data_IF_016269986387
#
_entry.id   IF_016269986387
#
_cell.length_a   1.000
_cell.length_b   1.000
_cell.length_c   1.000
_cell.angle_alpha   90.00
_cell.angle_beta   90.00
_cell.angle_gamma   90.00
#
_symmetry.space_group_name_H-M   'P 1'
#
loop_
_entity.id
_entity.type
_entity.pdbx_description
1 polymer ?
#
# COMPACT_ATOMS: atom_id res chain seq x y z
N UNK A 1 -14.46 1.94 -6.71
CA UNK A 1 -12.73 1.54 -6.44
C UNK A 1 -12.16 0.66 -8.06
N UNK A 2 -13.09 0.64 -9.48
CA UNK A 2 -12.54 0.29 -10.34
C UNK A 2 -12.18 1.42 -11.47
N UNK A 3 -12.65 2.86 -10.77
CA UNK A 3 -12.02 3.83 -11.86
C UNK A 3 -11.10 3.79 -11.61
N UNK A 4 -10.10 4.15 -12.93
CA UNK A 4 -9.10 4.14 -13.83
C UNK A 4 -8.30 4.94 -12.77
N UNK A 5 -9.01 6.68 -12.68
CA UNK A 5 -8.75 8.04 -12.59
C UNK A 5 -8.24 7.77 -11.11
N UNK A 6 -9.52 7.17 -9.87
CA UNK A 6 -8.44 7.13 -8.86
C UNK A 6 -7.44 6.07 -8.38
N UNK A 7 -6.00 6.94 -8.12
CA UNK A 7 -4.97 6.40 -7.56
C UNK A 7 -4.35 6.68 -6.58
N UNK A 8 -3.85 6.10 -6.07
CA UNK A 8 -3.36 5.58 -4.27
C UNK A 8 -3.12 7.20 -4.15
N UNK A 9 -2.97 8.66 -4.41
CA UNK A 9 -3.51 9.69 -3.92
C UNK A 9 -4.56 10.07 -3.27
N UNK A 10 -5.72 9.73 -4.36
CA UNK A 10 -6.80 9.76 -3.78
C UNK A 10 -7.45 9.43 -2.64
N UNK A 11 -6.85 8.19 -2.70
CA UNK A 11 -7.20 7.18 -1.64
C UNK A 11 -7.02 7.75 -0.51
N UNK A 12 -5.33 7.89 0.15
CA UNK A 12 -4.85 8.64 1.09
C UNK A 12 -5.44 9.93 1.21
N UNK A 13 -5.29 10.99 0.29
CA UNK A 13 -6.47 11.84 0.83
C UNK A 13 -8.34 11.47 1.50
N UNK A 14 -8.84 10.95 0.87
CA UNK A 14 -9.91 9.88 1.25
C UNK A 14 -9.94 9.72 2.95
N UNK A 15 -8.63 8.74 2.66
CA UNK A 15 -8.19 8.22 4.55
C UNK A 15 -8.24 9.22 5.27
N UNK A 16 -7.31 10.33 5.18
CA UNK A 16 -6.86 11.47 6.07
C UNK A 16 -8.72 12.05 6.48
N UNK A 17 -9.07 12.53 5.02
CA UNK A 17 -10.86 13.12 5.61
C UNK A 17 -11.36 12.39 6.31
N UNK A 18 -11.21 10.77 6.06
CA UNK A 18 -12.41 9.99 6.87
C UNK A 18 -12.08 9.74 8.18
N UNK A 19 -10.81 9.53 8.63
CA UNK A 19 -10.18 9.00 9.73
C UNK A 19 -9.33 10.35 10.23
N UNK A 20 -9.87 11.28 10.47
CA UNK A 20 -8.97 12.85 11.12
C UNK A 20 -8.04 12.33 12.64
N UNK A 21 -8.29 11.10 13.09
CA UNK A 21 -7.42 10.81 14.10
C UNK A 21 -6.30 10.20 13.61
N UNK A 22 -6.01 10.01 12.18
CA UNK A 22 -4.51 9.94 11.46
C UNK A 22 -3.74 10.91 11.96
N UNK A 23 -4.34 12.03 11.92
CA UNK A 23 -3.19 13.04 12.01
C UNK A 23 -2.83 13.59 13.89
N UNK A 24 -3.30 12.62 14.60
CA UNK A 24 -2.79 12.25 16.01
C UNK A 24 -1.68 12.07 16.10
N UNK A 25 -1.16 11.34 14.94
CA UNK A 25 0.50 10.37 15.40
C UNK A 25 1.35 11.39 14.74
N UNK A 26 1.03 12.59 14.85
CA UNK A 26 1.92 14.01 14.66
C UNK A 26 2.13 14.77 15.24
N UNK A 27 0.74 14.76 16.14
CA UNK A 27 0.65 15.84 17.55
C UNK A 27 1.35 14.99 18.75
N UNK A 28 2.37 13.92 18.60
CA UNK A 28 2.71 13.17 20.11
C UNK A 28 4.12 13.70 19.64
N UNK A 29 4.00 14.28 21.11
CA UNK A 29 5.55 14.89 21.43
C UNK A 29 7.17 14.23 21.49
N UNK A 30 6.82 12.47 20.91
CA UNK A 30 8.42 12.14 20.84
C UNK A 30 7.80 11.00 21.89
N UNK A 31 7.01 10.54 22.44
CA UNK A 31 6.93 9.17 23.59
C UNK A 31 6.70 8.35 22.51
N UNK A 32 7.01 7.01 23.21
CA UNK A 32 6.76 5.64 22.29
C UNK A 32 5.72 5.36 22.43
N UNK A 33 4.36 5.15 21.71
CA UNK A 33 3.28 4.16 21.69
C UNK A 33 3.15 3.09 22.70
N UNK A 34 1.62 2.54 22.93
CA UNK A 34 1.39 1.07 23.70
C UNK A 34 1.88 -0.13 23.08
N UNK A 35 2.42 0.19 21.97
CA UNK A 35 3.24 -0.93 20.88
C UNK A 35 4.90 -0.89 21.03
N UNK A 36 5.24 -0.04 21.36
CA UNK A 36 6.39 0.24 22.03
C UNK A 36 7.35 0.94 20.36
N UNK A 37 6.81 1.92 19.84
CA UNK A 37 7.24 2.31 18.72
C UNK A 37 7.08 3.63 18.77
N UNK A 38 7.36 4.26 18.39
CA UNK A 38 7.46 5.91 17.95
C UNK A 38 5.98 6.16 17.03
N UNK A 39 5.18 7.17 17.17
CA UNK A 39 4.40 7.43 16.62
C UNK A 39 4.52 7.68 14.93
N UNK A 40 5.51 7.81 14.76
CA UNK A 40 6.18 7.76 13.30
C UNK A 40 5.91 6.76 12.67
N UNK A 41 6.25 5.61 13.32
CA UNK A 41 6.20 4.58 13.21
C UNK A 41 5.02 3.83 12.77
N UNK A 42 4.32 4.06 13.67
CA UNK A 42 2.61 3.34 13.76
C UNK A 42 2.09 4.25 12.97
N UNK A 43 2.04 5.68 12.51
CA UNK A 43 1.45 5.73 11.13
C UNK A 43 1.88 5.39 10.13
N UNK A 44 2.96 5.03 9.52
CA UNK A 44 3.83 4.66 8.54
C UNK A 44 2.74 2.94 8.32
N UNK A 45 2.45 2.00 9.14
CA UNK A 45 2.15 1.12 9.29
C UNK A 45 0.87 0.86 9.31
N UNK A 46 0.28 1.98 9.69
CA UNK A 46 -1.54 2.09 9.40
C UNK A 46 -1.75 2.25 8.38
N UNK A 47 -0.79 3.19 7.58
CA UNK A 47 -1.41 3.88 6.29
C UNK A 47 -0.45 2.72 5.17
N UNK A 48 0.67 1.62 5.48
CA UNK A 48 0.77 1.15 4.68
C UNK A 48 -0.21 -0.61 4.62
N UNK A 49 -0.81 -0.95 5.73
CA UNK A 49 -1.97 -1.67 5.65
C UNK A 49 -3.68 -1.32 4.60
N UNK A 50 -3.48 0.30 5.24
CA UNK A 50 -4.36 0.93 3.94
C UNK A 50 -4.23 0.89 2.97
N UNK A 51 -3.20 1.03 2.18
CA UNK A 51 -2.60 0.99 0.66
C UNK A 51 -2.81 -0.50 0.51
N UNK A 52 -1.90 -1.60 1.71
CA UNK A 52 -2.18 -3.05 0.91
C UNK A 52 -3.73 -3.41 0.62
N UNK A 53 -4.80 -2.93 1.48
CA UNK A 53 -6.25 -3.24 1.16
C UNK A 53 -6.40 -2.49 -0.18
N UNK A 54 -6.02 -1.36 -0.65
CA UNK A 54 -6.34 -0.42 -1.51
C UNK A 54 -5.83 -1.13 -3.01
N UNK A 55 -4.88 -1.48 -2.72
CA UNK A 55 -4.08 -2.64 -3.83
C UNK A 55 -4.62 -3.78 -3.71
N UNK A 56 -5.02 -4.60 -2.96
CA UNK A 56 -6.08 -5.74 -2.89
C UNK A 56 -7.42 -5.52 -3.82
N UNK A 57 -7.73 -4.93 -3.41
CA UNK A 57 -8.90 -4.07 -3.73
C UNK A 57 -9.19 -3.77 -5.60
N UNK A 58 -7.88 -3.74 -5.94
CA UNK A 58 -6.93 -3.19 -7.45
C UNK A 58 -6.48 -4.01 -8.05
N UNK A 59 -6.14 -5.54 -7.47
CA UNK A 59 -5.69 -6.02 -8.15
C UNK A 59 -5.40 -6.29 -9.71
N UNK A 60 -6.73 -6.50 -10.33
CA UNK A 60 -7.25 -6.70 -12.07
C UNK A 60 -6.42 -5.21 -12.34
N UNK A 61 -6.34 -4.17 -12.00
CA UNK A 61 -6.04 -3.05 -12.78
C UNK A 61 -4.82 -2.74 -12.38
N UNK A 62 -3.80 -3.70 -12.04
CA UNK A 62 -2.02 -3.60 -11.83
C UNK A 62 -1.97 -3.75 -10.26
N UNK A 63 -2.96 -3.76 -9.28
CA UNK A 63 -2.74 -3.43 -8.35
C UNK A 63 -1.70 -4.70 -7.56
N UNK A 64 -1.53 -5.42 -7.99
CA UNK A 64 -0.93 -6.57 -6.93
C UNK A 64 0.85 -6.32 -8.10
N UNK A 65 1.01 -5.51 -8.89
CA UNK A 65 2.11 -4.85 -9.28
C UNK A 65 2.59 -3.72 -8.22
N UNK A 66 1.50 -2.92 -8.24
CA UNK A 66 1.60 -1.85 -7.01
C UNK A 66 1.72 -2.06 -5.58
N UNK A 67 1.46 -2.77 -5.40
CA UNK A 67 1.74 -4.43 -3.84
C UNK A 67 3.25 -3.97 -3.77
N UNK A 68 3.88 -4.46 -4.65
CA UNK A 68 4.99 -5.39 -4.59
C UNK A 68 6.32 -4.47 -5.43
N UNK A 69 5.90 -3.58 -6.00
CA UNK A 69 6.70 -2.77 -6.62
C UNK A 69 6.42 -1.15 -5.96
N UNK A 70 5.30 -0.43 -5.09
CA UNK A 70 5.09 0.48 -5.10
C UNK A 70 4.64 1.55 -5.91
N UNK A 71 4.45 2.68 -5.21
CA UNK A 71 4.94 4.73 -6.72
C UNK A 71 5.59 4.82 -6.96
N UNK A 72 5.39 5.75 -7.84
CA UNK A 72 7.07 7.01 -7.77
C UNK A 72 6.55 8.09 -6.90
N UNK A 73 7.25 9.08 -6.80
CA UNK A 73 6.79 10.21 -6.11
C UNK A 73 5.83 10.94 -6.89
N UNK A 74 5.04 10.77 -7.70
CA UNK A 74 4.27 11.16 -8.61
C UNK A 74 2.92 10.27 -7.89
N UNK A 75 3.12 9.10 -7.19
CA UNK A 75 2.19 8.68 -6.99
C UNK A 75 1.58 7.39 -8.10
N UNK A 76 2.50 7.46 -9.14
CA UNK A 76 2.02 6.23 -9.85
C UNK A 76 2.71 4.98 -9.98
N UNK A 77 1.42 3.73 -10.08
CA UNK A 77 1.62 2.88 -9.86
C UNK A 77 3.20 2.41 -10.82
N UNK A 78 4.08 1.60 -9.85
CA UNK A 78 5.16 1.03 -10.79
C UNK A 78 4.70 -0.88 -10.68
N UNK A 79 5.95 -1.17 -11.07
CA UNK A 79 5.79 -2.61 -12.04
C UNK A 79 6.96 -3.12 -11.99
N UNK A 80 7.98 -4.16 -12.38
CA UNK A 80 9.09 -4.64 -12.58
C UNK A 80 9.86 -4.19 -13.67
N UNK A 81 9.38 -3.37 -14.86
CA UNK A 81 9.86 -2.38 -15.65
C UNK A 81 9.80 -1.05 -15.42
N UNK A 82 9.11 -0.55 -14.40
CA UNK A 82 10.12 1.23 -13.54
C UNK A 82 11.23 1.16 -13.76
N UNK A 83 11.24 2.08 -14.56
CA UNK A 83 12.95 2.72 -14.73
C UNK A 83 13.46 3.36 -13.05
N UNK A 84 12.19 3.94 -12.38
CA UNK A 84 12.46 5.04 -11.48
C UNK A 84 11.51 4.26 -10.19
N UNK A 85 11.71 4.68 -9.27
CA UNK A 85 13.16 4.93 -8.97
C UNK A 85 13.90 4.37 -9.01
N UNK A 86 15.18 4.59 -9.21
CA UNK A 86 16.38 3.26 -9.40
C UNK A 86 16.54 2.37 -8.28
N UNK A 87 16.04 1.35 -8.51
CA UNK A 87 16.28 -0.06 -6.93
C UNK A 87 17.55 -0.93 -7.52
N UNK A 88 18.34 -1.10 -6.55
CA UNK A 88 19.42 -1.91 -6.61
C UNK A 88 18.58 -3.65 -7.31
N UNK A 89 19.11 -4.03 -8.40
CA UNK A 89 19.02 -5.41 -8.84
C UNK A 89 18.39 -6.56 -7.91
N UNK A 90 19.06 -6.68 -6.86
CA UNK A 90 18.89 -7.55 -5.68
C UNK A 90 17.56 -7.37 -5.13
N UNK A 91 17.03 -5.98 -4.82
CA UNK A 91 15.95 -5.42 -4.43
C UNK A 91 14.80 -5.98 -5.19
N UNK A 92 15.02 -5.60 -6.69
CA UNK A 92 14.05 -5.75 -7.81
C UNK A 92 13.87 -7.42 -7.85
N UNK A 93 14.83 -8.17 -7.62
CA UNK A 93 15.04 -9.62 -7.58
C UNK A 93 14.02 -10.62 -6.38
N UNK A 94 14.08 -9.70 -5.18
CA UNK A 94 12.81 -9.98 -4.07
C UNK A 94 11.80 -9.58 -4.34
N UNK A 95 11.67 -8.34 -4.63
CA UNK A 95 10.15 -7.57 -5.12
C UNK A 95 9.42 -8.69 -6.27
N UNK A 96 10.05 -9.31 -7.04
CA UNK A 96 9.87 -10.07 -8.58
C UNK A 96 9.94 -11.44 -7.61
N UNK A 97 10.37 -11.87 -7.11
CA UNK A 97 10.18 -12.92 -6.20
C UNK A 97 8.76 -13.65 -5.78
N UNK A 98 8.83 -11.82 -4.62
CA UNK A 98 7.50 -11.99 -3.62
C UNK A 98 5.91 -12.27 -4.62
N UNK A 99 6.13 -11.52 -5.61
CA UNK A 99 5.11 -11.03 -6.99
C UNK A 99 4.99 -12.35 -7.50
N UNK A 100 6.10 -13.25 -7.34
CA UNK A 100 5.61 -14.41 -8.19
C UNK A 100 5.20 -15.63 -6.78
N UNK A 101 6.11 -15.36 -6.52
CA UNK A 101 4.90 -16.56 -5.04
C UNK A 101 3.98 -16.30 -4.33
N UNK A 102 3.18 -15.35 -3.97
CA UNK A 102 1.58 -15.02 -3.65
C UNK A 102 0.99 -15.42 -4.19
N UNK A 103 0.07 -16.30 -3.49
CA UNK A 103 -1.37 -16.99 -4.04
C UNK A 103 -2.47 -15.62 -4.35
N UNK A 104 -2.14 -14.99 -5.36
CA UNK A 104 -2.91 -13.80 -5.99
C UNK A 104 -4.69 -14.29 -5.75
N UNK A 105 -5.01 -15.54 -6.34
CA UNK A 105 -5.94 -15.89 -6.27
C UNK A 105 -6.87 -16.31 -5.36
N UNK A 106 -5.97 -16.77 -4.25
CA UNK A 106 -6.46 -16.96 -2.85
C UNK A 106 -7.03 -15.62 -2.11
N UNK A 107 -6.15 -14.42 -2.57
CA UNK A 107 -6.18 -12.74 -1.87
C UNK A 107 -7.56 -12.72 -2.41
N UNK A 108 -7.43 -12.93 -3.90
CA UNK A 108 -9.36 -12.54 -4.32
C UNK A 108 -10.37 -13.25 -3.55
N UNK A 109 -10.01 -14.47 -3.86
CA UNK A 109 -11.23 -15.21 -3.28
C UNK A 109 -11.41 -14.64 -1.59
N UNK A 110 -10.52 -14.26 -0.98
CA UNK A 110 -10.90 -13.99 0.61
C UNK A 110 -11.65 -12.67 0.71
N UNK A 111 -11.22 -11.48 -0.03
CA UNK A 111 -11.48 -10.30 -0.72
C UNK A 111 -13.05 -10.36 -1.34
N UNK A 112 -13.01 -11.20 -2.02
CA UNK A 112 -14.18 -11.32 -3.09
C UNK A 112 -15.58 -12.63 -3.01
N UNK A 113 -14.67 -13.26 -2.43
CA UNK A 113 -15.38 -14.74 -2.18
C UNK A 113 -16.35 -14.45 -1.07
N UNK A 114 -16.55 -13.47 -0.03
CA UNK A 114 -17.50 -13.37 0.73
C UNK A 114 -18.87 -12.55 0.00
N UNK A 115 -19.06 -12.99 -1.18
CA UNK A 115 -20.48 -12.36 -1.46
C UNK A 115 -21.22 -13.90 -1.97
N UNK A 116 -21.65 -14.48 -1.12
CA UNK A 116 -23.29 -15.88 -1.45
C UNK A 116 -24.07 -15.62 -0.31
#
# INVERSE_FOLDING_TARGET
MLDPTYGLKSFYDDCLASFPELLLYGADDGGLVSSGRSSMEEYQRTMGALFAVFWFMRRKMGGAESFCFGVDDEWEPLNARSKQPRRKKEEIAKRQTFFNEVEWERIDELLCGCIV
#
